data_IF_213556670696
#
_entry.id   IF_213556670696
#
_cell.length_a   1.000
_cell.length_b   1.000
_cell.length_c   1.000
_cell.angle_alpha   90.00
_cell.angle_beta   90.00
_cell.angle_gamma   90.00
#
_symmetry.space_group_name_H-M   'P 1'
#
loop_
_entity.id
_entity.type
_entity.pdbx_description
1 polymer ?
#
# COMPACT_ATOMS: atom_id res chain seq x y z
N UNK A 1 -17.16 34.36 21.41
CA UNK A 1 -17.81 33.94 19.94
C UNK A 1 -16.50 32.64 19.83
N UNK A 2 -17.06 31.51 20.46
CA UNK A 2 -16.10 30.15 20.67
C UNK A 2 -16.29 29.56 19.40
N UNK A 3 -15.34 29.47 18.03
CA UNK A 3 -15.97 28.54 17.17
C UNK A 3 -15.30 26.88 17.62
N UNK A 4 -16.27 25.86 17.60
CA UNK A 4 -15.71 24.57 17.77
C UNK A 4 -16.00 23.63 16.76
N UNK A 5 -14.44 23.47 16.31
CA UNK A 5 -14.65 22.70 14.40
C UNK A 5 -14.97 21.21 15.47
N UNK A 6 -15.78 20.99 15.57
CA UNK A 6 -15.86 19.15 15.37
C UNK A 6 -15.40 18.23 14.44
N UNK A 7 -14.61 17.54 14.48
CA UNK A 7 -13.79 16.48 13.59
C UNK A 7 -14.81 15.81 12.89
N UNK A 8 -14.87 16.23 11.78
CA UNK A 8 -15.17 15.45 10.45
C UNK A 8 -14.92 13.81 10.98
N UNK A 9 -16.20 12.70 11.08
CA UNK A 9 -15.80 11.35 11.22
C UNK A 9 -14.84 11.35 10.06
N UNK A 10 -13.20 10.89 10.17
CA UNK A 10 -12.58 10.20 9.06
C UNK A 10 -13.72 9.08 8.56
N UNK A 11 -13.41 9.24 6.88
CA UNK A 11 -14.43 8.67 6.06
C UNK A 11 -13.98 7.18 6.25
N UNK A 12 -14.81 6.06 6.63
CA UNK A 12 -14.64 5.07 6.12
C UNK A 12 -14.46 4.57 5.00
N UNK A 13 -13.27 3.49 5.01
CA UNK A 13 -13.29 3.12 3.95
C UNK A 13 -13.96 1.84 3.64
N UNK A 14 -14.17 1.81 2.40
CA UNK A 14 -15.31 0.95 1.89
C UNK A 14 -14.36 0.18 0.99
N UNK A 15 -14.82 -1.13 0.94
CA UNK A 15 -14.33 -2.16 0.09
C UNK A 15 -15.52 -2.68 -0.93
N UNK A 16 -15.99 -2.56 -1.74
CA UNK A 16 -16.65 -2.72 -2.80
C UNK A 16 -16.12 -3.69 -4.01
N UNK A 17 -16.55 -4.69 -3.73
CA UNK A 17 -16.59 -6.10 -4.46
C UNK A 17 -17.98 -5.89 -5.86
N UNK A 18 -17.44 -5.77 -7.04
CA UNK A 18 -18.94 -6.12 -8.39
C UNK A 18 -18.53 -7.66 -8.18
N UNK A 19 -19.65 -8.09 -8.63
CA UNK A 19 -19.69 -10.00 -8.97
C UNK A 19 -18.46 -10.11 -10.03
N UNK A 20 -17.91 -9.41 -10.74
CA UNK A 20 -17.08 -10.11 -11.60
C UNK A 20 -15.60 -9.96 -10.26
N UNK A 21 -15.59 -9.68 -9.31
CA UNK A 21 -15.03 -10.26 -8.05
C UNK A 21 -15.10 -11.94 -7.89
N UNK A 22 -16.01 -12.21 -8.29
CA UNK A 22 -16.54 -13.47 -7.59
C UNK A 22 -16.46 -14.67 -8.75
N UNK A 23 -15.97 -14.31 -9.91
CA UNK A 23 -15.47 -14.96 -11.14
C UNK A 23 -14.35 -16.30 -10.71
N UNK A 24 -14.37 -17.19 -11.14
CA UNK A 24 -13.83 -18.31 -10.66
C UNK A 24 -12.57 -18.05 -11.95
N UNK A 25 -12.58 -17.43 -13.12
CA UNK A 25 -11.33 -16.77 -13.31
C UNK A 25 -10.19 -16.01 -12.57
N UNK A 26 -10.43 -15.28 -11.44
CA UNK A 26 -9.87 -14.74 -10.28
C UNK A 26 -9.48 -15.09 -9.37
N UNK A 27 -8.62 -14.83 -8.50
CA UNK A 27 -7.84 -15.12 -7.38
C UNK A 27 -9.01 -13.74 -6.44
N UNK A 28 -10.09 -14.10 -5.64
CA UNK A 28 -10.69 -13.31 -5.20
C UNK A 28 -9.84 -12.79 -3.72
N UNK A 29 -8.74 -13.86 -3.13
CA UNK A 29 -7.96 -13.92 -2.18
C UNK A 29 -6.95 -13.03 -2.64
N UNK A 30 -6.14 -12.78 -3.28
CA UNK A 30 -5.58 -11.33 -4.05
C UNK A 30 -6.25 -10.19 -4.19
N UNK A 31 -7.27 -10.23 -4.71
CA UNK A 31 -8.74 -8.82 -4.60
C UNK A 31 -8.69 -8.20 -3.79
N UNK A 32 -8.71 -9.30 -2.89
CA UNK A 32 -9.15 -8.71 -1.42
C UNK A 32 -8.21 -8.06 -0.64
N UNK A 33 -6.45 -8.63 -0.50
CA UNK A 33 -5.36 -8.69 -0.12
C UNK A 33 -5.33 -7.06 -0.65
N UNK A 34 -4.78 -6.93 -1.86
CA UNK A 34 -4.78 -5.62 -2.77
C UNK A 34 -5.86 -4.54 -2.04
N UNK A 35 -6.89 -4.53 -2.14
CA UNK A 35 -8.09 -3.78 -1.18
C UNK A 35 -7.79 -3.43 0.27
N UNK A 36 -7.49 -4.49 1.01
CA UNK A 36 -6.81 -4.45 2.24
C UNK A 36 -5.50 -3.91 2.13
N UNK A 37 -4.38 -3.92 1.68
CA UNK A 37 -3.17 -3.01 1.88
C UNK A 37 -3.25 -1.72 1.75
N UNK A 38 -4.39 -1.37 0.60
CA UNK A 38 -5.08 0.39 0.77
C UNK A 38 -5.34 0.67 1.88
N UNK A 39 -5.88 0.11 3.08
CA UNK A 39 -6.42 0.19 4.55
C UNK A 39 -4.82 0.34 5.19
N UNK A 40 -4.39 -0.58 4.81
CA UNK A 40 -3.08 -0.95 5.78
C UNK A 40 -2.09 0.00 5.45
N UNK A 41 -2.17 0.72 4.23
CA UNK A 41 -1.43 2.04 3.60
C UNK A 41 -2.04 2.98 4.25
N UNK A 42 -3.01 2.80 4.28
CA UNK A 42 -4.13 4.21 4.95
C UNK A 42 -3.53 4.49 6.47
N UNK A 43 -3.21 3.25 6.64
CA UNK A 43 -3.30 3.38 8.74
C UNK A 43 -2.03 3.36 9.27
N UNK A 44 -1.03 3.79 8.42
CA UNK A 44 0.23 3.84 8.70
C UNK A 44 0.46 5.28 9.26
N UNK A 45 1.36 5.26 9.97
CA UNK A 45 1.54 6.35 11.06
C UNK A 45 2.63 7.42 9.92
N UNK A 46 2.54 8.53 9.89
CA UNK A 46 3.29 9.54 9.33
C UNK A 46 4.53 9.35 9.32
N UNK A 47 5.46 8.92 10.30
CA UNK A 47 6.90 8.05 10.12
C UNK A 47 6.78 6.93 9.30
N UNK A 48 6.17 6.04 9.49
CA UNK A 48 5.84 4.79 8.35
C UNK A 48 5.93 4.88 7.04
N UNK A 49 5.00 5.57 6.81
CA UNK A 49 4.89 6.95 5.68
C UNK A 49 6.16 7.59 4.86
N UNK A 50 6.93 7.64 5.57
CA UNK A 50 8.05 8.45 5.50
C UNK A 50 9.04 7.38 5.28
N UNK A 51 9.05 7.10 5.87
CA UNK A 51 10.14 5.90 5.81
C UNK A 51 9.68 4.94 4.96
N UNK A 52 8.46 4.41 4.57
CA UNK A 52 8.28 3.55 3.17
C UNK A 52 8.03 4.58 1.74
N UNK A 53 7.87 5.97 1.97
CA UNK A 53 8.10 6.36 0.62
C UNK A 53 10.08 6.81 0.42
N UNK A 54 10.65 6.83 1.47
CA UNK A 54 11.61 6.68 1.50
C UNK A 54 12.62 4.73 1.36
N UNK A 55 12.45 4.28 1.45
CA UNK A 55 12.51 3.04 0.73
C UNK A 55 12.11 2.52 -0.68
N UNK A 56 11.27 3.16 -1.25
CA UNK A 56 10.79 2.99 -2.19
C UNK A 56 11.02 4.06 -3.46
N UNK A 57 11.57 5.06 -3.12
CA UNK A 57 11.75 6.18 -3.71
C UNK A 57 13.21 7.01 -3.70
N UNK A 58 13.65 7.98 -4.23
CA UNK A 58 15.18 8.25 -4.18
C UNK A 58 15.62 9.40 -4.29
N UNK A 59 14.64 10.37 -4.35
CA UNK A 59 14.69 11.64 -4.04
C UNK A 59 13.80 12.16 -3.10
N UNK A 60 14.01 12.79 -2.18
CA UNK A 60 13.29 13.92 -1.35
C UNK A 60 14.15 15.20 -1.66
N UNK A 61 12.63 15.98 -1.96
CA UNK A 61 13.30 17.91 -1.83
C UNK A 61 12.59 18.60 -1.44
N UNK A 62 12.84 19.52 -0.66
CA UNK A 62 11.53 20.40 -0.32
C UNK A 62 11.34 21.31 -1.04
N UNK A 63 10.03 21.08 -1.89
CA UNK A 63 9.38 22.55 -2.89
C UNK A 63 9.51 23.93 -2.27
N UNK A 64 9.25 24.79 -3.27
CA UNK A 64 9.24 26.43 -2.40
C UNK A 64 8.44 26.56 -1.03
N UNK A 65 7.58 25.20 -0.51
CA UNK A 65 6.60 25.57 0.32
C UNK A 65 7.43 25.06 1.42
N UNK A 66 8.26 24.03 1.38
CA UNK A 66 8.88 22.75 1.89
C UNK A 66 7.77 21.67 2.64
N UNK A 67 7.33 21.41 1.34
CA UNK A 67 6.49 19.92 1.38
C UNK A 67 7.76 19.02 0.71
N UNK A 68 8.30 17.98 1.25
CA UNK A 68 8.56 17.22 0.51
C UNK A 68 8.24 16.39 -0.70
N UNK A 69 8.94 16.54 -1.19
CA UNK A 69 8.66 16.07 -2.94
C UNK A 69 9.62 14.36 -3.13
N UNK A 70 8.79 13.47 -3.76
CA UNK A 70 9.50 12.08 -3.92
C UNK A 70 9.49 11.95 -5.16
N UNK A 71 10.84 11.90 -5.72
CA UNK A 71 10.52 11.27 -6.92
C UNK A 71 11.11 9.55 -7.47
N UNK A 72 10.09 9.11 -8.17
CA UNK A 72 10.04 7.69 -8.36
C UNK A 72 11.55 7.23 -8.90
N UNK A 73 12.15 6.49 -7.73
CA UNK A 73 13.89 5.69 -8.52
C UNK A 73 13.75 4.75 -8.84
N UNK A 74 12.45 4.32 -8.92
CA UNK A 74 12.53 2.52 -9.72
C UNK A 74 11.55 2.76 -10.88
N UNK A 75 12.27 2.07 -12.19
CA UNK A 75 11.57 1.86 -12.94
C UNK A 75 10.97 0.44 -13.37
N UNK A 76 11.15 -0.49 -12.57
CA UNK A 76 10.17 -1.85 -12.35
C UNK A 76 9.17 -2.06 -11.25
N UNK A 77 8.53 -2.07 -11.77
CA UNK A 77 6.76 -2.36 -10.66
C UNK A 77 6.71 -3.76 -11.07
N UNK A 78 5.87 -4.66 -10.02
CA UNK A 78 4.73 -5.78 -10.07
C UNK A 78 4.04 -5.61 -10.79
N UNK A 79 3.27 -4.58 -11.23
CA UNK A 79 2.28 -4.59 -12.32
C UNK A 79 2.07 -2.90 -12.46
N UNK A 80 1.64 -3.09 -13.95
CA UNK A 80 1.54 -1.92 -14.84
C UNK A 80 1.08 -0.37 -14.00
N UNK A 81 0.13 -0.54 -13.44
CA UNK A 81 -0.83 0.24 -12.74
C UNK A 81 0.08 0.68 -11.55
N UNK A 82 0.88 0.17 -10.74
CA UNK A 82 1.95 1.00 -9.95
C UNK A 82 2.61 2.06 -10.54
N UNK A 83 3.00 1.95 -11.81
CA UNK A 83 3.54 3.73 -12.55
C UNK A 83 2.86 4.58 -12.13
N UNK A 84 1.51 4.60 -12.23
CA UNK A 84 0.27 5.43 -12.45
C UNK A 84 0.04 5.98 -11.09
N UNK A 85 0.12 5.29 -9.58
CA UNK A 85 -0.09 5.58 -8.64
C UNK A 85 0.92 5.32 -7.64
N UNK A 86 1.49 5.94 -6.99
CA UNK A 86 2.00 5.36 -5.44
C UNK A 86 0.98 5.04 -4.65
N UNK A 87 -0.06 4.63 -4.28
CA UNK A 87 -0.47 3.65 -3.54
C UNK A 87 -1.13 2.55 -4.07
N UNK A 88 -1.55 2.95 -5.47
CA UNK A 88 -1.66 1.33 -5.86
C UNK A 88 -0.35 0.84 -5.92
N UNK A 89 0.97 1.12 -6.32
CA UNK A 89 2.06 0.67 -6.25
C UNK A 89 2.55 -0.14 -4.61
N UNK A 90 2.19 0.48 -3.76
CA UNK A 90 2.28 0.31 -2.52
C UNK A 90 1.03 -0.59 -1.86
N UNK A 91 -0.14 -0.95 -2.99
CA UNK A 91 -0.82 -2.23 -2.45
C UNK A 91 -0.62 -3.47 -3.16
N UNK A 92 -0.02 -2.74 -4.62
CA UNK A 92 0.41 -4.11 -5.28
C UNK A 92 1.65 -5.11 -4.59
N UNK A 93 2.38 -3.95 -4.18
CA UNK A 93 4.15 -4.72 -3.62
C UNK A 93 3.53 -5.40 -2.11
N UNK A 94 2.60 -5.24 -1.16
CA UNK A 94 2.36 -5.61 -0.34
C UNK A 94 1.16 -7.35 -0.81
N UNK A 95 0.39 -6.71 -1.46
CA UNK A 95 -0.35 -8.35 -2.54
C UNK A 95 0.74 -9.47 -3.06
N UNK A 96 1.27 -8.64 -3.64
CA UNK A 96 3.08 -9.78 -4.11
C UNK A 96 3.53 -10.08 -2.89
N UNK A 97 4.26 -9.57 -1.38
CA UNK A 97 4.23 -10.00 -0.32
C UNK A 97 3.78 -10.76 -0.12
N UNK A 98 2.08 -11.29 0.03
CA UNK A 98 1.38 -12.02 0.66
C UNK A 98 1.29 -13.39 -0.47
N UNK A 99 1.19 -13.30 -1.62
CA UNK A 99 0.71 -13.92 -2.44
C UNK A 99 1.64 -14.79 -3.38
N UNK A 100 2.53 -13.73 -3.92
CA UNK A 100 3.80 -14.78 -4.83
C UNK A 100 5.53 -13.39 -4.53
N UNK A 101 5.94 -13.68 -2.96
CA UNK A 101 7.26 -13.08 -2.56
C UNK A 101 7.71 -13.04 -2.87
N UNK A 102 8.29 -14.12 -3.81
CA UNK A 102 9.71 -14.22 -4.56
C UNK A 102 9.28 -13.10 -6.15
N UNK A 103 8.34 -12.96 -6.69
CA UNK A 103 8.41 -12.08 -7.66
C UNK A 103 8.26 -10.61 -6.98
N UNK A 104 8.50 -10.20 -5.54
CA UNK A 104 8.17 -9.01 -4.89
C UNK A 104 9.74 -8.88 -5.27
N UNK A 105 10.87 -9.62 -4.46
CA UNK A 105 11.88 -9.63 -4.18
C UNK A 105 12.54 -9.42 -5.46
N UNK A 106 12.32 -10.10 -6.95
CA UNK A 106 13.41 -9.96 -7.92
C UNK A 106 12.85 -8.62 -8.64
N UNK A 107 11.59 -8.00 -8.73
CA UNK A 107 11.65 -6.49 -9.42
C UNK A 107 11.50 -5.47 -7.82
N UNK A 108 11.42 -5.34 -6.55
CA UNK A 108 11.57 -4.63 -5.79
C UNK A 108 11.90 -4.64 -4.46
N UNK A 109 12.87 -5.48 -4.06
CA UNK A 109 13.59 -5.69 -3.19
C UNK A 109 13.50 -5.16 -1.88
N UNK A 110 13.53 -3.84 -2.06
CA UNK A 110 13.48 -2.71 -0.89
C UNK A 110 12.07 -2.41 -0.16
N UNK A 111 11.20 -3.08 -1.37
CA UNK A 111 9.80 -2.79 -0.40
C UNK A 111 9.55 -4.17 -0.21
N UNK A 112 10.07 -5.55 -0.51
CA UNK A 112 9.96 -6.98 -0.21
C UNK A 112 10.47 -6.40 1.56
N UNK A 113 11.79 -6.09 1.50
CA UNK A 113 12.46 -6.20 2.69
C UNK A 113 12.00 -5.19 3.99
N UNK A 114 11.17 -4.08 3.06
CA UNK A 114 10.60 -3.09 4.45
C UNK A 114 9.39 -3.33 4.45
N UNK A 115 8.73 -4.41 4.11
CA UNK A 115 7.27 -4.72 4.69
C UNK A 115 7.63 -5.86 5.21
N UNK A 116 8.58 -6.68 5.36
CA UNK A 116 9.34 -7.84 5.90
C UNK A 116 9.24 -7.26 7.13
N UNK A 117 10.57 -6.11 7.04
CA UNK A 117 10.71 -5.43 8.33
C UNK A 117 9.54 -4.84 9.69
N UNK A 118 8.57 -4.56 8.69
CA UNK A 118 7.50 -3.73 9.06
C UNK A 118 6.21 -4.54 9.43
N UNK A 119 5.79 -5.43 8.79
CA UNK A 119 4.52 -6.26 9.23
C UNK A 119 5.09 -7.60 9.74
N UNK A 120 6.20 -8.00 9.85
CA UNK A 120 6.98 -9.10 10.24
C UNK A 120 7.13 -10.11 9.38
N UNK A 121 7.60 -11.44 9.10
CA UNK A 121 7.13 -12.61 8.70
C UNK A 121 5.82 -13.58 8.58
N UNK A 122 4.86 -13.17 9.37
CA UNK A 122 4.00 -13.11 9.75
C UNK A 122 2.70 -13.05 9.47
N UNK A 123 3.39 -11.59 8.10
CA UNK A 123 2.09 -11.05 7.45
C UNK A 123 1.11 -11.79 6.69
N UNK A 124 0.08 -12.17 7.03
CA UNK A 124 -0.59 -13.05 5.97
C UNK A 124 -2.37 -12.88 5.99
N UNK A 125 -3.04 -13.22 5.13
CA UNK A 125 -4.48 -13.04 5.47
C UNK A 125 -5.16 -14.42 5.90
N UNK A 126 -5.95 -14.41 7.18
CA UNK A 126 -6.32 -15.26 8.06
C UNK A 126 -7.58 -15.16 7.87
N UNK A 127 -8.66 -16.32 7.45
CA UNK A 127 -10.17 -16.57 7.51
C UNK A 127 -10.65 -16.94 9.09
N UNK A 128 -10.97 -15.47 9.40
CA UNK A 128 -12.18 -16.02 10.84
C UNK A 128 -13.46 -16.67 10.81
N UNK A 129 -13.49 -17.83 10.95
CA UNK A 129 -14.29 -18.66 10.85
C UNK A 129 -14.90 -18.06 12.44
N UNK A 130 -16.78 -17.18 12.26
CA UNK A 130 -17.12 -16.88 13.74
C UNK A 130 -18.15 -18.04 13.88
#
# INVERSE_FOLDING_TARGET
MTIRIRPQPVPQLEIVLFDSAFDQSRNLARILGHELAHIAYRDLSAQDHDDLLAALYRFEFNDASGKKIYIRGRNKFVEEDGKLSPTEDIANDIEYFLFDPKRLKEVTPTAFDWIKMHFGANFKLERVIK
#
